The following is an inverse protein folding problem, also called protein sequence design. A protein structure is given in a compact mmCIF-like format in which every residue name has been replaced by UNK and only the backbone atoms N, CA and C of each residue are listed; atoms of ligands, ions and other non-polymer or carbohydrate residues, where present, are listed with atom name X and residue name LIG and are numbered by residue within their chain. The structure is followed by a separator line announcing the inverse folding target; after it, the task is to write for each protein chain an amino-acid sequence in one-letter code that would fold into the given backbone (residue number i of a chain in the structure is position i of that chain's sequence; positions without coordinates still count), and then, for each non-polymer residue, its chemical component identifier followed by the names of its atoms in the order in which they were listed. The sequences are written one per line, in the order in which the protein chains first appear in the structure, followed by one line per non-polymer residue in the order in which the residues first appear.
data_IF_902094119756
#
_entry.id   IF_902094119756
#
_cell.length_a   1.000
_cell.length_b   1.000
_cell.length_c   1.000
_cell.angle_alpha   90.00
_cell.angle_beta   90.00
_cell.angle_gamma   90.00
#
_symmetry.space_group_name_H-M   'P 1'
#
loop_
_entity.id
_entity.type
_entity.pdbx_description
1 polymer ?
#
# COMPACT_ATOMS: atom_id res chain seq x y z
N UNK A 1 -15.57 -6.00 7.49
CA UNK A 1 -16.02 -5.86 6.25
C UNK A 1 -16.23 -4.18 5.83
N UNK A 2 -15.69 -4.28 4.46
CA UNK A 2 -16.23 -2.39 3.79
C UNK A 2 -16.72 -2.89 2.35
N UNK A 3 -17.33 -1.62 2.24
CA UNK A 3 -18.46 -1.55 0.60
C UNK A 3 -18.49 -0.42 0.88
N UNK A 4 -17.55 -0.12 -0.49
CA UNK A 4 -18.05 1.67 -0.70
C UNK A 4 -18.30 1.27 -2.53
N UNK A 5 -19.29 2.32 -3.30
CA UNK A 5 -19.71 2.68 -4.02
C UNK A 5 -20.03 4.04 -4.22
N UNK A 6 -19.07 4.47 -5.21
CA UNK A 6 -18.96 6.04 -5.51
C UNK A 6 -19.62 6.26 -7.42
N UNK A 7 -20.08 6.99 -7.64
CA UNK A 7 -20.76 7.65 -8.89
C UNK A 7 -20.99 8.80 -9.32
N UNK A 8 -20.22 9.29 -10.18
CA UNK A 8 -20.36 10.84 -10.64
C UNK A 8 -20.47 10.70 -11.87
N UNK A 9 -21.72 11.20 -12.39
CA UNK A 9 -21.57 12.56 -13.64
C UNK A 9 -20.56 12.88 -13.76
N UNK A 10 -19.52 13.41 -14.96
CA UNK A 10 -19.27 15.04 -15.31
C UNK A 10 -20.09 15.97 -15.77
N UNK A 11 -19.12 17.15 -16.27
CA UNK A 11 -19.88 18.24 -16.85
C UNK A 11 -20.30 18.36 -18.43
N UNK A 12 -20.13 17.40 -19.08
CA UNK A 12 -20.18 16.98 -20.36
C UNK A 12 -20.37 16.03 -20.72
N UNK A 13 -20.97 15.64 -21.95
CA UNK A 13 -21.16 14.57 -22.17
C UNK A 13 -20.36 13.52 -22.24
N UNK A 14 -20.48 11.93 -21.87
CA UNK A 14 -19.55 10.65 -22.17
C UNK A 14 -18.16 11.17 -20.92
N UNK A 15 -18.69 11.79 -19.87
CA UNK A 15 -17.68 12.32 -18.90
C UNK A 15 -18.61 11.42 -17.40
N UNK A 16 -18.15 9.98 -16.90
CA UNK A 16 -18.45 9.76 -16.00
C UNK A 16 -17.48 8.95 -15.19
N UNK A 17 -17.44 8.70 -13.97
CA UNK A 17 -16.36 7.84 -13.20
C UNK A 17 -17.41 6.67 -12.39
N UNK A 18 -17.14 5.45 -11.74
CA UNK A 18 -17.85 4.85 -10.98
C UNK A 18 -16.67 4.13 -10.25
N UNK A 19 -16.78 3.92 -9.13
CA UNK A 19 -16.00 3.17 -8.27
C UNK A 19 -16.86 2.44 -7.39
N UNK A 20 -16.01 1.33 -7.43
CA UNK A 20 -16.98 -0.18 -6.62
C UNK A 20 -15.68 -0.51 -5.68
N UNK A 21 -15.14 -0.81 -4.38
CA UNK A 21 -14.89 -1.20 -3.57
C UNK A 21 -15.33 -2.10 -2.71
N UNK A 22 -14.95 -3.12 -2.28
CA UNK A 22 -15.33 -4.13 -1.46
C UNK A 22 -14.49 -4.84 -0.43
N UNK A 23 -13.88 -4.73 0.79
CA UNK A 23 -13.12 -5.34 1.19
C UNK A 23 -13.70 -6.16 2.78
N UNK A 24 -12.55 -7.47 3.14
CA UNK A 24 -13.35 -7.88 4.23
C UNK A 24 -11.36 -7.84 5.11
N UNK A 25 -11.52 -7.81 6.35
CA UNK A 25 -10.29 -7.68 7.07
C UNK A 25 -10.78 -8.94 8.39
N UNK A 26 -9.67 -9.34 8.42
CA UNK A 26 -9.72 -10.16 9.61
C UNK A 26 -8.48 -9.89 10.81
N UNK A 27 -9.04 -10.26 12.06
CA UNK A 27 -7.37 -10.45 13.14
C UNK A 27 -7.53 -10.71 14.01
N UNK A 28 -6.45 -11.38 14.77
CA UNK A 28 -6.04 -12.07 15.64
C UNK A 28 -5.14 -11.99 16.57
N UNK A 29 -5.17 -11.51 17.76
CA UNK A 29 -4.12 -11.09 18.64
C UNK A 29 -4.44 -12.00 20.29
N UNK A 30 -3.46 -13.06 20.01
CA UNK A 30 -3.24 -13.67 21.10
C UNK A 30 -1.55 -13.44 21.85
N UNK A 31 -1.43 -13.84 22.66
CA UNK A 31 0.03 -14.10 23.60
C UNK A 31 0.86 -14.39 22.15
N UNK A 32 1.19 -15.49 21.59
CA UNK A 32 2.07 -16.20 21.07
C UNK A 32 1.76 -16.16 19.63
N UNK A 33 0.37 -16.06 19.02
CA UNK A 33 0.10 -15.81 17.85
C UNK A 33 -0.73 -14.43 17.80
N UNK A 34 -0.11 -14.41 16.39
CA UNK A 34 -1.27 -12.82 15.96
C UNK A 34 -1.08 -13.10 14.63
N UNK A 35 -1.94 -12.33 14.17
CA UNK A 35 -2.89 -12.61 12.58
C UNK A 35 -3.53 -11.65 12.12
N UNK A 36 -3.40 -11.08 10.62
CA UNK A 36 -4.28 -10.21 10.20
C UNK A 36 -4.10 -10.42 8.86
N UNK A 37 -5.40 -10.07 8.06
CA UNK A 37 -5.63 -10.89 6.59
C UNK A 37 -6.37 -10.17 6.40
N UNK A 38 -6.26 -9.44 5.28
CA UNK A 38 -7.03 -8.54 4.26
C UNK A 38 -7.50 -8.70 2.93
N UNK A 39 -8.38 -9.05 2.48
CA UNK A 39 -9.13 -9.44 0.96
C UNK A 39 -9.68 -8.27 0.88
N UNK A 40 -9.47 -7.65 -0.24
CA UNK A 40 -9.83 -6.11 -0.89
C UNK A 40 -9.95 -6.63 -2.70
N UNK A 41 -11.24 -5.80 -2.99
CA UNK A 41 -11.18 -6.31 -4.95
C UNK A 41 -12.03 -4.34 -4.80
N UNK A 42 -11.12 -3.45 -5.62
CA UNK A 42 -11.49 -2.49 -6.45
C UNK A 42 -12.09 -2.52 -8.06
N UNK A 43 -12.98 -1.97 -8.60
CA UNK A 43 -13.31 -1.50 -10.04
C UNK A 43 -13.31 -0.24 -9.84
N UNK A 44 -12.79 0.42 -10.72
CA UNK A 44 -12.93 1.90 -11.23
C UNK A 44 -13.50 1.71 -12.80
N UNK A 45 -13.98 2.45 -13.36
CA UNK A 45 -14.84 2.59 -14.72
C UNK A 45 -14.97 4.54 -14.86
N UNK A 46 -13.81 4.68 -15.82
CA UNK A 46 -14.15 6.29 -16.07
C UNK A 46 -14.53 5.58 -17.64
N UNK A 47 -15.71 6.70 -17.87
CA UNK A 47 -16.12 6.95 -19.57
C UNK A 47 -15.21 8.66 -19.80
N UNK A 48 -14.54 8.65 -21.36
CA UNK A 48 -13.59 9.53 -21.34
C UNK A 48 -14.48 10.30 -22.76
N UNK A 49 -13.94 11.90 -22.41
CA UNK A 49 -14.71 12.24 -24.11
C UNK A 49 -13.70 13.51 -24.57
N UNK A 50 -12.33 12.98 -24.54
CA UNK A 50 -11.13 14.25 -25.22
C UNK A 50 -11.32 15.30 -24.93
N UNK A 51 -12.40 16.06 -24.01
CA UNK A 51 -12.49 17.52 -24.40
C UNK A 51 -13.68 17.87 -25.14
N UNK A 52 -13.76 18.73 -25.00
CA UNK A 52 -14.84 19.54 -26.10
C UNK A 52 -14.55 19.63 -27.68
N UNK A 53 -15.01 19.48 -28.81
CA UNK A 53 -14.47 19.79 -30.34
C UNK A 53 -14.65 20.81 -30.96
N UNK A 54 -14.60 22.06 -30.22
CA UNK A 54 -14.88 23.04 -30.72
C UNK A 54 -14.57 23.98 -29.46
N UNK A 55 -13.72 24.93 -28.55
CA UNK A 55 -13.87 26.31 -27.51
C UNK A 55 -15.19 26.89 -28.06
N UNK A 56 -15.63 27.37 -29.21
CA UNK A 56 -16.48 28.39 -29.86
C UNK A 56 -18.14 27.98 -29.40
N UNK A 57 -17.94 26.77 -28.50
CA UNK A 57 -19.00 26.02 -27.97
C UNK A 57 -19.21 27.41 -26.46
N UNK A 58 -18.27 27.58 -26.14
CA UNK A 58 -18.18 28.54 -24.83
C UNK A 58 -17.61 29.97 -25.20
N UNK A 59 -17.24 30.02 -25.84
CA UNK A 59 -16.36 31.16 -26.09
C UNK A 59 -16.79 31.93 -27.02
N UNK A 60 -17.59 31.69 -28.19
CA UNK A 60 -18.36 32.31 -29.13
C UNK A 60 -19.43 31.58 -29.32
N UNK A 61 -20.77 31.26 -28.93
CA UNK A 61 -21.85 30.11 -28.87
C UNK A 61 -22.51 30.34 -30.21
N UNK A 62 -22.80 32.03 -30.60
CA UNK A 62 -23.58 32.03 -31.68
C UNK A 62 -23.04 32.03 -33.03
N UNK A 63 -21.62 31.35 -33.28
CA UNK A 63 -20.92 31.51 -34.02
C UNK A 63 -21.15 30.11 -34.52
N UNK A 64 -21.74 29.11 -33.45
CA UNK A 64 -21.76 27.88 -33.97
C UNK A 64 -23.17 27.70 -34.85
N UNK A 65 -23.42 26.24 -35.22
CA UNK A 65 -24.79 25.85 -36.34
C UNK A 65 -26.08 26.66 -35.84
N UNK A 66 -26.40 26.24 -34.98
CA UNK A 66 -27.78 26.69 -34.31
C UNK A 66 -27.51 27.99 -33.56
N UNK A 67 -26.69 29.08 -33.79
CA UNK A 67 -26.77 30.73 -33.32
C UNK A 67 -27.45 30.85 -31.97
N UNK A 68 -27.05 29.71 -30.82
CA UNK A 68 -27.46 29.99 -29.67
C UNK A 68 -26.46 30.81 -28.76
N UNK A 69 -27.19 31.56 -27.90
CA UNK A 69 -26.39 32.59 -27.09
C UNK A 69 -25.16 31.30 -25.98
N UNK A 70 -26.12 30.40 -26.03
CA UNK A 70 -25.54 29.80 -24.81
C UNK A 70 -25.77 28.35 -25.14
N UNK A 71 -25.45 27.25 -24.74
CA UNK A 71 -25.18 25.81 -25.16
C UNK A 71 -25.07 25.02 -23.73
N UNK A 72 -26.14 24.43 -23.48
CA UNK A 72 -26.29 22.96 -22.22
C UNK A 72 -24.81 22.81 -22.21
N UNK A 73 -24.08 22.21 -21.51
CA UNK A 73 -22.82 21.28 -20.94
C UNK A 73 -23.03 20.38 -21.81
N UNK A 74 -24.26 19.50 -21.52
CA UNK A 74 -24.63 17.78 -21.87
C UNK A 74 -25.01 18.19 -23.45
N UNK A 75 -25.00 18.81 -24.03
CA UNK A 75 -25.17 19.11 -25.92
C UNK A 75 -24.06 19.42 -26.37
N UNK A 76 -22.97 20.01 -25.78
CA UNK A 76 -21.93 20.21 -26.66
C UNK A 76 -21.10 19.31 -27.19
N UNK A 77 -20.57 19.15 -28.36
CA UNK A 77 -20.08 17.81 -28.48
C UNK A 77 -18.69 17.62 -28.00
N UNK A 78 -18.38 16.60 -28.35
CA UNK A 78 -16.75 15.98 -27.42
C UNK A 78 -15.84 15.56 -28.18
N UNK A 79 -14.90 15.27 -27.98
CA UNK A 79 -13.51 14.56 -29.11
C UNK A 79 -13.98 12.79 -29.29
N UNK A 80 -14.17 12.42 -27.89
CA UNK A 80 -14.27 10.84 -27.51
C UNK A 80 -15.66 10.70 -27.18
N UNK A 81 -16.21 9.84 -28.02
CA UNK A 81 -17.26 8.82 -28.13
C UNK A 81 -17.16 7.15 -27.80
N UNK A 82 -17.95 7.06 -26.64
CA UNK A 82 -17.92 5.47 -26.23
C UNK A 82 -16.54 4.50 -25.92
N UNK A 83 -15.75 5.52 -25.11
CA UNK A 83 -14.39 5.85 -25.05
C UNK A 83 -14.41 5.71 -23.50
N UNK A 84 -13.61 4.55 -22.52
CA UNK A 84 -13.56 3.62 -20.96
C UNK A 84 -12.70 3.54 -20.79
N UNK A 85 -11.68 3.95 -19.75
CA UNK A 85 -10.72 3.13 -18.92
C UNK A 85 -11.31 2.67 -17.93
N UNK A 86 -10.76 1.35 -17.73
CA UNK A 86 -11.09 0.54 -16.56
C UNK A 86 -9.99 -0.18 -15.63
N UNK A 87 -10.23 0.03 -14.29
CA UNK A 87 -9.22 -0.62 -13.77
C UNK A 87 -9.85 -1.95 -12.90
N UNK A 88 -9.35 -2.91 -12.67
CA UNK A 88 -10.09 -4.25 -11.77
C UNK A 88 -8.68 -4.53 -11.26
N UNK A 89 -8.31 -4.26 -9.53
CA UNK A 89 -7.36 -4.78 -8.61
C UNK A 89 -8.42 -5.47 -7.53
N UNK A 90 -7.22 -6.94 -7.47
CA UNK A 90 -7.91 -7.36 -6.11
C UNK A 90 -6.21 -7.76 -5.65
N UNK A 91 -6.51 -7.74 -4.21
CA UNK A 91 -5.31 -8.18 -3.45
C UNK A 91 -5.62 -8.92 -2.26
N UNK A 92 -5.24 -10.06 -2.13
CA UNK A 92 -4.95 -10.52 -0.31
C UNK A 92 -3.47 -10.62 0.25
N UNK A 93 -3.92 -10.06 1.45
CA UNK A 93 -2.89 -9.81 2.62
C UNK A 93 -3.09 -10.51 3.57
N UNK A 94 -1.77 -11.38 3.99
CA UNK A 94 -1.83 -12.09 5.09
C UNK A 94 -0.17 -12.11 5.62
N UNK A 95 -0.39 -11.30 7.33
CA UNK A 95 0.84 -11.39 8.02
C UNK A 95 0.08 -12.06 9.05
N UNK A 96 1.40 -13.00 9.50
CA UNK A 96 1.32 -13.47 10.64
C UNK A 96 2.81 -13.83 11.37
N UNK A 97 2.49 -14.08 13.12
CA UNK A 97 3.88 -13.66 13.89
C UNK A 97 3.44 -15.08 15.54
N UNK A 98 4.57 -15.59 15.21
CA UNK A 98 4.47 -16.61 16.40
C UNK A 98 5.51 -16.15 17.21
N UNK A 99 5.47 -16.50 18.10
CA UNK A 99 6.10 -15.17 19.22
C UNK A 99 6.59 -16.30 20.24
N UNK A 100 7.83 -17.22 20.00
CA UNK A 100 8.59 -17.60 21.50
C UNK A 100 8.80 -16.57 22.62
N UNK A 101 9.17 -16.89 23.94
CA UNK A 101 9.24 -16.69 25.19
C UNK A 101 9.29 -17.23 26.26
N UNK A 102 8.89 -16.45 27.41
CA UNK A 102 9.17 -17.27 28.83
C UNK A 102 7.70 -16.51 29.62
N UNK A 103 7.56 -17.16 30.23
CA UNK A 103 6.36 -16.41 31.30
C UNK A 103 7.30 -16.06 32.72
N UNK A 104 6.74 -14.53 33.37
CA UNK A 104 7.29 -13.87 34.11
C UNK A 104 6.00 -14.17 35.48
N UNK A 105 6.12 -14.51 36.49
CA UNK A 105 5.68 -13.88 37.25
C UNK A 105 6.41 -12.44 38.01
N UNK A 106 5.15 -11.63 37.97
CA UNK A 106 5.12 -10.12 38.65
C UNK A 106 4.10 -10.15 39.65
N UNK A 107 4.77 -9.59 41.23
CA UNK A 107 4.08 -10.08 42.01
C UNK A 107 3.80 -8.49 42.35
N UNK A 108 2.30 -8.16 42.07
CA UNK A 108 1.64 -6.78 42.48
C UNK A 108 1.11 -7.08 44.32
N UNK A 109 1.94 -6.26 45.26
CA UNK A 109 1.32 -5.80 46.26
C UNK A 109 0.53 -4.49 46.13
N UNK A 110 -1.35 -5.10 46.15
CA UNK A 110 -2.28 -4.33 46.19
C UNK A 110 -2.49 -3.76 47.55
N UNK A 111 -2.46 -2.47 48.28
CA UNK A 111 -2.77 -1.82 49.58
C UNK A 111 -4.29 -2.79 49.52
N UNK A 112 -4.91 -3.21 50.39
CA UNK A 112 -6.27 -3.34 50.51
C UNK A 112 -7.17 -2.35 51.12
N UNK A 113 -7.94 -1.90 49.70
CA UNK A 113 -9.02 -0.96 50.30
C UNK A 113 -10.10 -0.69 50.99
N UNK A 114 -9.22 -0.32 52.32
CA UNK A 114 -9.79 -0.21 53.86
C UNK A 114 -11.77 -0.18 53.34
N UNK A 115 -12.25 -0.94 53.45
CA UNK A 115 -13.84 -1.04 53.93
C UNK A 115 -14.18 0.14 55.06
N UNK A 116 -15.15 1.34 54.15
CA UNK A 116 -15.60 2.19 54.95
C UNK A 116 -16.23 1.94 56.00
N UNK A 117 -15.64 1.43 56.90
CA UNK A 117 -16.48 1.43 57.97
C UNK A 117 -15.45 1.33 59.86
N UNK A 118 -14.87 2.47 60.33
CA UNK A 118 -13.75 2.39 61.38
C UNK A 118 -15.24 1.89 62.87
N UNK A 119 -14.60 0.71 63.48
CA UNK A 119 -15.00 0.78 64.66
C UNK A 119 -13.73 0.57 65.24
N UNK A 120 -13.14 1.53 66.37
CA UNK A 120 -12.09 1.24 67.08
C UNK A 120 -11.68 0.12 67.54
N UNK A 121 -10.52 -0.01 67.92
CA UNK A 121 -9.48 -1.29 68.39
C UNK A 121 -9.47 -2.16 67.98
N UNK A 122 -8.81 -2.71 67.16
CA UNK A 122 -7.53 -3.41 67.22
C UNK A 122 -6.68 -3.45 66.41
N UNK A 123 -5.47 -3.33 66.66
CA UNK A 123 -4.03 -3.41 65.51
C UNK A 123 -4.15 -4.85 65.20
N UNK A 124 -5.02 -4.71 64.14
CA UNK A 124 -4.78 -6.43 62.76
C UNK A 124 -4.16 -5.73 62.15
N UNK A 125 -2.73 -6.41 62.00
CA UNK A 125 -2.08 -5.55 60.33
C UNK A 125 -2.96 -6.31 59.51
N UNK A 126 -3.00 -5.09 58.68
CA UNK A 126 -3.67 -5.47 56.86
C UNK A 126 -3.15 -6.66 56.46
N UNK A 127 -3.86 -7.13 56.20
CA UNK A 127 -2.83 -8.85 55.23
C UNK A 127 -2.83 -7.83 53.36
N UNK A 128 -1.56 -8.10 53.46
CA UNK A 128 -1.38 -7.58 51.58
C UNK A 128 -1.74 -8.85 51.35
N UNK A 129 -2.58 -8.48 50.26
CA UNK A 129 -2.94 -9.59 48.97
C UNK A 129 -2.24 -9.32 48.11
N UNK A 130 -1.24 -10.20 48.09
CA UNK A 130 -0.42 -10.41 47.15
C UNK A 130 -0.70 -10.75 45.89
N UNK A 131 -0.80 -10.60 44.50
CA UNK A 131 -1.67 -10.40 43.55
C UNK A 131 -0.30 -11.16 42.45
N UNK A 132 -0.38 -12.42 42.31
CA UNK A 132 0.66 -12.89 41.43
C UNK A 132 -0.06 -12.76 40.06
N UNK A 133 0.76 -11.92 38.94
CA UNK A 133 0.32 -12.01 37.89
C UNK A 133 1.59 -12.69 37.05
N UNK A 134 1.15 -14.04 36.08
CA UNK A 134 1.70 -14.15 34.80
C UNK A 134 1.64 -13.20 33.57
N UNK A 135 2.83 -13.27 33.06
CA UNK A 135 3.69 -12.40 31.95
C UNK A 135 3.62 -12.46 31.35
N UNK A 136 3.51 -12.89 29.71
CA UNK A 136 4.37 -13.66 28.83
C UNK A 136 5.24 -12.89 28.37
N UNK A 137 6.79 -13.22 28.29
CA UNK A 137 7.84 -11.78 28.06
C UNK A 137 8.12 -12.66 26.76
N UNK A 138 7.84 -12.05 24.82
CA UNK A 138 8.17 -12.61 23.88
C UNK A 138 9.65 -12.04 24.06
N UNK A 139 10.27 -13.11 23.25
CA UNK A 139 12.29 -12.64 23.20
C UNK A 139 11.98 -13.07 21.60
N UNK A 140 11.76 -13.71 21.06
CA UNK A 140 11.68 -14.17 19.40
C UNK A 140 10.80 -14.36 18.35
N UNK A 141 10.15 -13.42 17.77
CA UNK A 141 9.26 -13.68 16.45
C UNK A 141 9.83 -14.20 15.25
N UNK A 142 8.72 -15.22 14.97
CA UNK A 142 8.58 -15.57 13.48
C UNK A 142 7.35 -14.68 12.73
N UNK A 143 8.25 -14.01 11.48
CA UNK A 143 7.04 -13.44 10.76
C UNK A 143 7.09 -14.09 9.44
N UNK A 144 6.12 -14.17 9.20
CA UNK A 144 5.66 -14.53 7.88
C UNK A 144 4.83 -13.03 7.06
N UNK A 145 4.95 -13.27 5.88
CA UNK A 145 3.88 -11.97 5.23
C UNK A 145 3.72 -12.54 3.55
N UNK A 146 2.18 -12.77 3.11
CA UNK A 146 1.71 -13.17 1.92
C UNK A 146 1.25 -11.82 1.48
N UNK A 147 1.53 -11.41 -0.03
CA UNK A 147 0.96 -10.47 -0.41
C UNK A 147 0.46 -11.10 -2.41
N UNK A 148 -0.73 -11.37 -2.41
CA UNK A 148 -1.14 -11.88 -3.73
C UNK A 148 -2.18 -10.66 -4.08
N UNK A 149 -1.48 -10.02 -5.53
CA UNK A 149 -2.32 -9.53 -6.28
C UNK A 149 -2.24 -9.31 -7.47
N UNK A 150 -3.66 -9.16 -8.45
CA UNK A 150 -4.12 -9.12 -9.91
C UNK A 150 -4.41 -7.94 -10.25
N UNK A 151 -3.77 -6.86 -11.16
CA UNK A 151 -4.31 -5.67 -11.40
C UNK A 151 -4.87 -6.12 -13.08
N UNK A 152 -5.80 -5.51 -13.61
CA UNK A 152 -6.28 -5.50 -15.15
C UNK A 152 -6.65 -3.87 -15.68
N UNK A 153 -5.86 -3.59 -16.16
CA UNK A 153 -6.25 -2.39 -17.04
C UNK A 153 -6.41 -2.39 -18.23
N UNK A 154 -7.84 -2.03 -18.97
CA UNK A 154 -8.49 -2.04 -19.91
C UNK A 154 -8.59 -0.51 -20.75
N UNK A 155 -8.02 -0.16 -21.86
CA UNK A 155 -8.64 1.15 -22.10
C UNK A 155 -9.71 0.61 -23.49
N UNK A 156 -10.53 0.91 -24.05
CA UNK A 156 -11.81 0.56 -25.04
C UNK A 156 -12.37 2.07 -25.55
N UNK A 157 -11.88 2.53 -27.02
CA UNK A 157 -12.84 3.37 -27.99
C UNK A 157 -13.09 2.56 -28.84
N UNK A 158 -14.69 2.27 -29.03
CA UNK A 158 -15.25 2.27 -30.01
C UNK A 158 -14.80 3.18 -31.49
N UNK A 159 -14.16 4.11 -31.53
CA UNK A 159 -14.45 5.06 -32.89
C UNK A 159 -12.79 5.71 -32.33
N UNK A 160 -11.85 5.84 -33.30
CA UNK A 160 -10.88 6.63 -33.31
C UNK A 160 -11.09 8.01 -33.60
N UNK A 161 -10.92 9.01 -33.22
CA UNK A 161 -10.97 10.10 -33.99
C UNK A 161 -9.87 10.77 -34.17
N UNK A 162 -9.70 10.83 -36.04
CA UNK A 162 -8.77 11.13 -36.96
C UNK A 162 -8.37 12.51 -35.88
N UNK A 163 -6.47 12.62 -36.25
CA UNK A 163 -5.31 13.28 -35.29
C UNK A 163 -5.66 13.20 -33.75
N UNK A 164 -6.62 12.25 -33.24
CA UNK A 164 -6.58 12.58 -31.43
C UNK A 164 -5.52 11.81 -30.75
N UNK A 165 -4.47 10.83 -31.87
CA UNK A 165 -3.67 10.21 -31.06
C UNK A 165 -2.97 10.07 -32.92
N UNK A 166 -1.36 10.34 -32.25
CA UNK A 166 -0.24 10.01 -33.24
C UNK A 166 -0.05 8.73 -34.22
N UNK A 167 -0.55 7.71 -33.37
CA UNK A 167 0.31 6.42 -33.54
C UNK A 167 -1.35 5.53 -33.61
N UNK A 168 -1.31 4.85 -34.32
CA UNK A 168 -2.08 3.31 -34.04
C UNK A 168 -1.48 1.54 -34.49
N UNK A 169 -0.65 1.39 -33.37
CA UNK A 169 -0.16 0.29 -33.55
C UNK A 169 -0.67 -1.01 -33.97
N UNK A 170 -1.55 -1.04 -33.41
CA UNK A 170 -2.50 -2.44 -33.61
C UNK A 170 -3.73 -1.87 -34.44
N UNK A 171 -4.05 -1.13 -34.47
CA UNK A 171 -5.97 -0.91 -34.70
C UNK A 171 -6.03 0.95 -34.89
N UNK A 172 -6.48 0.90 -37.21
CA UNK A 172 -7.06 2.32 -37.06
C UNK A 172 -7.70 2.73 -36.86
N UNK A 173 -8.93 2.11 -36.57
CA UNK A 173 -10.13 2.32 -36.13
C UNK A 173 -11.21 2.37 -34.82
N UNK A 174 -10.23 1.73 -34.14
CA UNK A 174 -10.73 0.99 -32.64
C UNK A 174 -9.80 1.01 -32.26
N UNK A 175 -9.78 1.27 -30.49
CA UNK A 175 -8.82 0.73 -29.57
C UNK A 175 -9.30 -0.29 -28.67
N UNK A 176 -9.35 -1.40 -28.27
CA UNK A 176 -9.44 -2.67 -27.08
C UNK A 176 -7.92 -3.41 -26.06
N UNK A 177 -7.34 -1.91 -25.92
CA UNK A 177 -6.29 -2.42 -24.66
C UNK A 177 -6.98 -3.10 -23.42
N UNK A 178 -5.59 -3.93 -23.32
CA UNK A 178 -5.36 -4.41 -22.44
C UNK A 178 -4.38 -5.42 -21.28
N UNK A 179 -3.90 -4.63 -20.42
CA UNK A 179 -2.71 -5.47 -19.46
C UNK A 179 -3.22 -5.85 -18.10
N UNK A 180 -2.68 -7.11 -17.52
CA UNK A 180 -2.63 -7.85 -16.49
C UNK A 180 -1.27 -7.80 -15.92
N UNK A 181 -1.21 -7.62 -14.59
CA UNK A 181 -0.54 -7.87 -13.85
C UNK A 181 -0.52 -8.60 -12.64
N UNK A 182 0.18 -9.77 -12.42
CA UNK A 182 -0.28 -10.95 -11.34
C UNK A 182 1.05 -10.95 -10.66
N UNK A 183 0.80 -10.54 -9.55
CA UNK A 183 2.09 -11.13 -8.36
C UNK A 183 1.85 -11.82 -7.12
N UNK A 184 2.86 -12.49 -6.47
CA UNK A 184 3.00 -13.07 -5.16
C UNK A 184 4.03 -12.55 -4.75
N UNK A 185 3.86 -11.96 -3.44
CA UNK A 185 4.95 -11.60 -2.56
C UNK A 185 4.66 -12.63 -1.35
N UNK A 186 6.02 -12.92 -0.95
CA UNK A 186 6.05 -13.65 0.59
C UNK A 186 7.76 -12.61 1.21
N UNK A 187 7.42 -12.74 2.11
CA UNK A 187 8.46 -12.53 3.51
C UNK A 187 8.21 -13.14 4.06
N UNK A 188 9.70 -13.61 4.79
CA UNK A 188 10.24 -14.47 6.06
C UNK A 188 10.85 -13.83 7.25
N UNK A 189 10.81 -13.98 8.18
CA UNK A 189 11.54 -13.02 8.76
C UNK A 189 11.56 -13.61 10.21
N UNK A 190 12.53 -12.87 10.87
CA UNK A 190 13.59 -13.58 12.03
C UNK A 190 13.78 -11.89 13.15
N UNK A 191 12.80 -11.71 14.60
CA UNK A 191 12.99 -10.78 14.77
C UNK A 191 12.90 -11.10 16.15
N UNK A 192 14.19 -10.67 16.84
CA UNK A 192 14.66 -10.63 18.76
C UNK A 192 13.62 -8.80 18.79
N UNK A 193 13.29 -9.27 19.83
CA UNK A 193 12.35 -8.29 20.27
C UNK A 193 13.17 -7.12 21.75
N UNK A 194 13.00 -6.41 21.22
CA UNK A 194 13.38 -5.14 22.33
C UNK A 194 12.49 -5.27 23.87
N UNK A 195 13.46 -5.23 24.01
CA UNK A 195 13.00 -5.17 26.35
C UNK A 195 12.76 -6.74 27.02
N UNK A 196 13.75 -7.46 26.29
CA UNK A 196 12.95 -9.12 27.59
C UNK A 196 13.79 -8.80 28.34
N UNK A 197 14.97 -7.99 28.08
CA UNK A 197 15.96 -8.10 29.12
C UNK A 197 16.46 -6.41 29.53
N UNK A 198 17.58 -6.44 30.84
CA UNK A 198 18.11 -4.81 30.47
C UNK A 198 19.15 -5.07 29.56
N UNK A 199 19.56 -5.84 28.57
CA UNK A 199 20.12 -5.30 27.99
C UNK A 199 20.00 -5.35 26.25
N UNK A 200 18.72 -5.84 25.86
CA UNK A 200 18.27 -5.79 24.92
C UNK A 200 17.40 -4.48 24.71
N UNK A 201 18.65 -3.29 24.36
CA UNK A 201 17.57 -2.23 24.16
C UNK A 201 17.51 -1.56 23.01
N UNK A 202 17.15 -2.52 21.90
CA UNK A 202 16.79 -2.51 20.45
C UNK A 202 16.28 -3.60 19.98
N UNK A 203 15.44 -3.99 19.19
CA UNK A 203 15.00 -4.91 18.36
C UNK A 203 15.65 -4.48 16.89
N UNK A 204 15.93 -6.21 16.73
CA UNK A 204 16.58 -6.54 15.45
C UNK A 204 16.04 -7.45 14.67
N UNK A 205 15.67 -7.17 13.43
CA UNK A 205 14.31 -8.23 12.61
C UNK A 205 15.93 -8.37 11.15
N UNK A 206 15.68 -10.01 10.76
CA UNK A 206 16.49 -9.86 9.69
C UNK A 206 15.31 -10.65 8.77
N UNK A 207 15.30 -10.56 7.20
CA UNK A 207 14.35 -11.43 6.73
C UNK A 207 14.70 -11.46 5.30
N UNK A 208 14.09 -12.73 4.68
CA UNK A 208 14.50 -12.64 2.86
C UNK A 208 12.91 -12.33 2.20
N UNK A 209 12.77 -11.86 1.50
CA UNK A 209 11.74 -11.58 0.38
C UNK A 209 11.93 -12.16 -0.62
N UNK A 210 10.71 -12.34 -1.88
CA UNK A 210 11.05 -13.10 -2.50
C UNK A 210 9.73 -12.78 -3.00
N UNK A 211 9.35 -11.99 -4.45
CA UNK A 211 8.37 -11.50 -5.31
C UNK A 211 8.35 -12.03 -6.76
N UNK A 212 7.41 -13.10 -7.05
CA UNK A 212 7.25 -13.35 -8.62
C UNK A 212 6.37 -12.51 -8.92
N UNK A 213 6.18 -12.22 -10.31
CA UNK A 213 5.61 -11.42 -10.73
C UNK A 213 5.17 -11.19 -12.75
N UNK A 214 3.86 -11.91 -13.04
CA UNK A 214 3.86 -11.86 -14.41
C UNK A 214 3.03 -10.58 -14.73
N UNK A 215 3.68 -10.10 -15.90
CA UNK A 215 3.07 -9.36 -16.95
C UNK A 215 2.42 -9.24 -18.24
N UNK A 216 1.10 -9.28 -18.62
CA UNK A 216 0.60 -9.31 -20.22
C UNK A 216 0.67 -8.32 -20.35
N UNK A 217 0.80 -8.40 -21.75
CA UNK A 217 0.71 -7.09 -22.90
C UNK A 217 0.03 -7.74 -24.36
N UNK A 218 -0.45 -6.38 -24.72
CA UNK A 218 -0.96 -6.89 -25.77
C UNK A 218 0.37 -7.21 -27.13
N UNK A 219 -0.09 -7.97 -28.30
CA UNK A 219 0.50 -7.75 -29.15
C UNK A 219 -0.13 -8.14 -30.61
N UNK A 220 0.44 -7.96 -31.74
CA UNK A 220 0.11 -7.81 -32.79
C UNK A 220 -1.05 -9.04 -33.34
N UNK A 221 -1.18 -10.17 -32.85
CA UNK A 221 -1.92 -11.23 -32.87
C UNK A 221 -2.05 -11.86 -31.68
N UNK A 222 -1.60 -12.14 -30.50
CA UNK A 222 -1.63 -12.67 -29.01
C UNK A 222 -1.24 -11.84 -27.79
N UNK A 223 -1.02 -11.91 -27.31
CA UNK A 223 -0.65 -11.29 -25.99
C UNK A 223 1.11 -11.76 -25.39
N UNK A 224 1.74 -11.14 -25.02
CA UNK A 224 3.19 -11.27 -24.85
C UNK A 224 2.99 -11.53 -23.28
N UNK A 225 3.85 -12.23 -22.60
CA UNK A 225 3.84 -12.50 -21.08
C UNK A 225 5.44 -12.38 -20.75
N UNK A 226 5.32 -11.82 -19.72
CA UNK A 226 6.66 -11.24 -18.72
C UNK A 226 6.43 -11.48 -17.61
N UNK A 227 8.08 -12.51 -17.32
CA UNK A 227 8.03 -13.31 -15.98
C UNK A 227 9.08 -12.51 -15.22
N UNK A 228 8.98 -11.88 -13.94
CA UNK A 228 9.97 -11.52 -13.34
C UNK A 228 9.80 -11.98 -12.24
N UNK A 229 11.32 -11.78 -11.58
CA UNK A 229 11.19 -12.69 -9.99
C UNK A 229 12.38 -11.66 -9.08
N UNK A 230 12.12 -11.32 -8.06
CA UNK A 230 12.98 -10.14 -7.24
C UNK A 230 13.18 -11.31 -5.76
N UNK A 231 14.53 -11.87 -5.68
CA UNK A 231 14.68 -12.21 -3.88
C UNK A 231 15.08 -10.63 -3.56
N UNK A 232 15.29 -10.18 -2.36
CA UNK A 232 15.88 -8.95 -1.51
C UNK A 232 16.28 -9.61 -0.27
N UNK A 233 16.90 -9.72 0.40
CA UNK A 233 17.49 -9.95 1.54
C UNK A 233 17.62 -8.65 2.49
N UNK A 234 17.23 -8.41 3.94
CA UNK A 234 17.27 -7.25 4.33
C UNK A 234 16.95 -7.53 5.95
N UNK A 235 17.49 -6.24 6.89
CA UNK A 235 16.98 -6.03 8.11
C UNK A 235 16.59 -4.98 8.99
N UNK A 236 16.58 -4.82 9.96
CA UNK A 236 15.57 -3.74 10.55
C UNK A 236 16.28 -3.68 12.05
N UNK A 237 16.89 -2.37 12.42
CA UNK A 237 17.37 -2.34 13.61
C UNK A 237 16.55 -1.26 14.31
N UNK A 238 15.53 -1.38 15.12
CA UNK A 238 14.64 -0.24 15.83
C UNK A 238 15.02 -0.17 17.53
N UNK A 239 14.93 0.44 17.85
CA UNK A 239 14.12 1.54 19.26
C UNK A 239 13.23 1.79 19.41
N UNK A 240 12.14 1.17 19.99
CA UNK A 240 10.79 1.89 20.11
C UNK A 240 10.51 2.05 21.39
N UNK A 241 10.84 1.58 22.70
CA UNK A 241 10.92 1.60 23.98
C UNK A 241 11.77 2.57 24.57
N UNK A 242 11.22 3.69 25.55
CA UNK A 242 12.63 4.81 26.17
C UNK A 242 11.62 6.35 26.15
N UNK A 243 12.05 7.48 26.65
CA UNK A 243 11.65 8.58 26.71
C UNK A 243 12.35 9.44 25.55
N UNK A 244 13.73 9.07 25.51
CA UNK A 244 14.52 10.26 24.89
C UNK A 244 15.06 9.65 23.93
N UNK A 245 15.27 8.35 23.30
CA UNK A 245 15.95 7.33 21.53
C UNK A 245 15.22 6.78 21.08
N UNK A 246 14.22 7.62 20.29
CA UNK A 246 13.47 6.08 19.21
C UNK A 246 14.62 6.17 18.08
N UNK A 247 14.71 4.98 16.92
CA UNK A 247 14.77 5.18 16.09
C UNK A 247 14.47 3.46 15.27
N UNK A 248 14.46 3.92 14.03
CA UNK A 248 14.09 2.31 13.14
C UNK A 248 15.31 2.84 11.91
N UNK A 249 15.89 2.01 11.82
CA UNK A 249 17.42 1.67 10.14
C UNK A 249 16.34 0.33 9.64
N UNK A 250 16.42 0.38 8.63
CA UNK A 250 15.87 -0.66 7.29
C UNK A 250 16.26 -0.58 6.24
N UNK A 251 17.12 -1.84 6.19
CA UNK A 251 17.92 -1.79 5.08
C UNK A 251 17.66 -3.28 3.98
N UNK A 252 17.33 -3.12 2.84
CA UNK A 252 17.28 -4.54 2.08
C UNK A 252 18.24 -3.90 0.83
N UNK A 253 18.82 -5.14 0.33
CA UNK A 253 19.81 -5.73 -0.93
C UNK A 253 19.18 -6.74 -1.90
N UNK A 254 18.67 -6.44 -2.76
CA UNK A 254 18.69 -7.29 -3.95
C UNK A 254 19.89 -8.16 -4.40
N UNK A 255 19.48 -9.33 -4.69
CA UNK A 255 20.72 -10.79 -4.13
C UNK A 255 20.44 -11.45 -5.69
N UNK A 256 18.86 -11.75 -6.23
CA UNK A 256 18.89 -12.40 -7.87
C UNK A 256 17.71 -11.89 -8.39
N UNK A 257 18.38 -12.01 -10.19
CA UNK A 257 17.48 -11.89 -10.94
C UNK A 257 17.16 -10.02 -11.32
N UNK A 258 16.14 -10.06 -11.31
CA UNK A 258 15.81 -8.50 -11.56
C UNK A 258 16.33 -7.75 -10.19
N UNK A 259 15.60 -8.02 -8.94
CA UNK A 259 16.68 -7.50 -8.11
C UNK A 259 18.30 -7.31 -8.22
N UNK A 260 18.92 -7.86 -8.58
CA UNK A 260 20.60 -7.75 -8.52
C UNK A 260 20.44 -6.31 -8.40
N UNK A 261 21.64 -5.86 -7.32
CA UNK A 261 22.12 -4.68 -7.70
C UNK A 261 21.02 -3.41 -7.46
N UNK A 262 20.11 -4.17 -6.73
CA UNK A 262 18.59 -2.80 -6.01
C UNK A 262 19.09 -2.74 -4.52
N UNK A 263 18.71 -1.15 -3.99
CA UNK A 263 18.86 -1.60 -2.01
C UNK A 263 18.28 -0.47 -2.55
N UNK A 264 17.72 -0.63 -0.89
CA UNK A 264 16.92 0.78 -0.43
C UNK A 264 17.28 0.89 1.31
N UNK A 265 17.44 1.49 1.50
CA UNK A 265 18.03 2.15 3.23
C UNK A 265 17.27 3.19 3.52
N UNK A 266 16.36 2.93 4.49
CA UNK A 266 15.60 4.20 5.54
C UNK A 266 16.09 4.00 7.10
N UNK A 267 16.13 5.18 7.01
CA UNK A 267 16.81 5.99 8.17
C UNK A 267 15.43 6.86 9.20
N UNK A 268 14.60 6.52 10.63
CA UNK A 268 13.88 7.78 11.18
C UNK A 268 14.69 7.47 12.51
N UNK A 269 15.14 8.67 13.30
CA UNK A 269 15.12 9.41 14.20
C UNK A 269 14.49 9.85 14.89
N UNK A 270 14.22 9.84 16.02
CA UNK A 270 13.34 10.42 17.28
C UNK A 270 14.08 10.85 18.60
N UNK A 271 14.14 11.96 18.79
CA UNK A 271 15.35 12.47 19.86
C UNK A 271 14.45 14.04 20.50
N UNK A 272 13.80 12.74 22.03
CA UNK A 272 13.09 13.85 23.10
C UNK A 272 14.30 14.08 24.00
N UNK A 273 15.36 15.46 24.41
CA UNK A 273 15.75 15.95 24.95
C UNK A 273 15.42 17.22 25.62
N UNK A 274 15.91 17.49 27.40
CA UNK A 274 15.49 18.50 27.71
C UNK A 274 16.44 19.75 27.08
N UNK A 275 15.82 21.17 26.96
CA UNK A 275 16.63 22.12 26.77
C UNK A 275 15.94 23.75 27.92
N UNK A 276 16.75 23.62 28.83
CA UNK A 276 16.57 25.24 29.21
C UNK A 276 14.73 24.78 30.27
N UNK A 277 14.88 23.67 30.56
CA UNK A 277 13.27 23.25 31.24
C UNK A 277 12.29 22.84 30.61
N UNK A 278 12.50 23.36 29.27
CA UNK A 278 11.31 22.67 28.31
C UNK A 278 12.12 21.83 27.30
N UNK A 279 11.19 20.68 26.89
CA UNK A 279 11.37 19.28 26.20
C UNK A 279 11.14 19.96 24.72
N UNK A 280 12.45 19.27 24.34
CA UNK A 280 12.81 19.35 23.00
C UNK A 280 12.80 18.21 22.17
N UNK A 281 12.24 18.28 21.02
CA UNK A 281 11.80 17.02 20.05
C UNK A 281 12.50 17.19 18.74
N UNK A 282 13.44 16.44 18.53
CA UNK A 282 14.03 16.69 17.54
C UNK A 282 13.76 14.89 16.68
N UNK A 283 13.55 15.28 15.47
CA UNK A 283 13.19 14.58 14.17
C UNK A 283 13.73 14.28 12.73
N UNK A 284 14.42 13.16 12.55
CA UNK A 284 15.06 13.38 11.26
C UNK A 284 14.54 12.18 10.47
N UNK A 285 14.86 12.16 9.21
CA UNK A 285 14.37 11.23 8.44
C UNK A 285 15.35 10.73 7.20
N UNK A 286 15.93 9.84 6.95
CA UNK A 286 16.52 10.21 5.83
C UNK A 286 16.40 8.67 5.01
N UNK A 287 16.68 8.64 3.19
CA UNK A 287 16.51 7.24 2.96
C UNK A 287 17.43 7.43 0.81
N UNK A 288 18.26 6.00 1.54
CA UNK A 288 18.68 6.14 -0.45
C UNK A 288 18.04 5.03 -0.53
N UNK A 289 18.28 4.90 -2.13
CA UNK A 289 17.57 3.89 -2.88
C UNK A 289 18.30 3.85 -4.47
N UNK A 290 18.47 2.53 -4.77
CA UNK A 290 18.43 2.41 -6.15
C UNK A 290 17.85 1.38 -6.76
N UNK A 291 16.93 1.44 -7.58
CA UNK A 291 15.60 0.62 -8.04
C UNK A 291 15.67 0.46 -9.33
N UNK A 292 15.34 -0.81 -10.23
CA UNK A 292 14.52 -0.43 -11.37
C UNK A 292 13.63 0.31 -11.51
N UNK A 293 13.74 0.57 -12.87
CA UNK A 293 12.06 1.45 -13.18
C UNK A 293 10.90 0.71 -13.07
N UNK A 294 9.75 0.87 -12.79
CA UNK A 294 8.93 -0.01 -12.84
C UNK A 294 8.24 -0.79 -14.43
N UNK A 295 7.87 -1.83 -13.88
CA UNK A 295 7.54 -2.65 -15.46
C UNK A 295 7.05 -1.95 -16.41
N UNK A 296 5.85 -0.84 -16.24
CA UNK A 296 5.25 -0.35 -17.49
C UNK A 296 6.12 0.99 -17.62
N UNK A 297 6.87 1.33 -16.79
CA UNK A 297 8.29 2.17 -18.03
C UNK A 297 8.90 1.73 -18.56
N UNK A 298 9.56 0.64 -18.67
CA UNK A 298 10.12 -0.39 -19.33
C UNK A 298 9.89 -0.69 -20.35
N UNK A 299 8.41 -1.87 -20.04
CA UNK A 299 7.23 -1.93 -21.38
C UNK A 299 6.29 -2.01 -21.37
N UNK A 300 5.67 -1.26 -22.71
CA UNK A 300 4.29 -0.82 -22.80
C UNK A 300 3.52 -0.94 -24.01
N UNK A 301 2.74 -1.70 -24.19
CA UNK A 301 2.13 -2.04 -25.35
C UNK A 301 0.56 -1.44 -25.41
N UNK A 302 0.06 -0.61 -25.97
CA UNK A 302 -1.27 -0.08 -26.02
C UNK A 302 -1.44 0.26 -27.83
N UNK A 303 -2.57 0.32 -28.17
CA UNK A 303 -2.91 0.76 -29.85
C UNK A 303 -2.17 2.43 -29.96
N UNK A 304 -2.05 3.23 -28.80
CA UNK A 304 -1.35 4.23 -29.24
C UNK A 304 0.05 4.72 -28.72
N UNK A 305 0.59 4.16 -27.56
CA UNK A 305 1.85 3.88 -27.21
C UNK A 305 2.51 2.63 -27.32
N UNK A 306 3.56 2.50 -27.73
CA UNK A 306 4.42 1.45 -27.58
C UNK A 306 5.55 2.10 -27.50
N UNK A 307 6.40 1.00 -26.06
CA UNK A 307 8.03 0.81 -26.03
C UNK A 307 8.34 -0.34 -25.44
N UNK A 308 9.71 -0.45 -25.61
CA UNK A 308 10.42 -1.97 -25.11
C UNK A 308 11.78 -1.41 -24.82
N UNK A 309 11.86 -1.40 -23.59
CA UNK A 309 13.18 -0.78 -22.99
C UNK A 309 13.60 -1.50 -22.22
N UNK A 310 14.61 -2.93 -22.69
CA UNK A 310 15.12 -3.54 -21.67
C UNK A 310 16.82 -3.18 -20.54
N UNK A 311 17.22 -1.85 -21.16
CA UNK A 311 18.15 -1.37 -20.98
C UNK A 311 17.98 -0.25 -20.03
N UNK A 312 17.10 0.24 -19.27
CA UNK A 312 17.25 1.17 -18.07
C UNK A 312 17.97 0.88 -17.05
N UNK A 313 18.96 1.87 -16.79
CA UNK A 313 19.60 1.96 -16.02
C UNK A 313 18.85 2.11 -14.29
N UNK A 314 19.44 1.37 -13.03
CA UNK A 314 19.10 1.60 -12.23
C UNK A 314 19.51 3.00 -11.41
#
# INVERSE_FOLDING_TARGET
FNIDYLYGRGYYQNQSTSNFNAGIFASYIGNKYQMQAVYNNFTMKMNENGGIQDDRYITRPEDMAEGKKEYESTTIPVKLEQTSNKNKDFYVYLTHRYRLGFTRETTTVEDAKSPKRAVANDSVPLAKDTIITEEFVPVTSFIHTMKVERARHKFSSAKETEGQYPNAYFNEVASRDSTTAFSVKNVFGIALLEGFNKYAKAGLTAYISHKFSRYELMDTLSRTNFDEQEIFVGGELAKRQGKTLHYNVNGEVGIMDKALGQFRVNADLDLNFRLWKDTVNFYARGYVSNTLPSFYMRHYHSNQYYWDTENMNK
#
